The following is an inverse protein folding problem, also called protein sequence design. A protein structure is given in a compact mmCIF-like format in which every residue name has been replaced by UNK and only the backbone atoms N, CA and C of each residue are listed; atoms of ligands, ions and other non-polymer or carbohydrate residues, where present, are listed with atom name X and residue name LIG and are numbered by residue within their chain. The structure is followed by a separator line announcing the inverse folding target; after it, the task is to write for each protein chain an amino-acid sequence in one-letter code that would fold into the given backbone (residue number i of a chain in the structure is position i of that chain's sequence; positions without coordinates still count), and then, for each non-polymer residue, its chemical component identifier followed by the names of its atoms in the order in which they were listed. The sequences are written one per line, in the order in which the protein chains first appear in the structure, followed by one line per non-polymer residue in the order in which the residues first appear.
data_IF_120735546914
#
_entry.id   IF_120735546914
#
_cell.length_a   1.000
_cell.length_b   1.000
_cell.length_c   1.000
_cell.angle_alpha   90.00
_cell.angle_beta   90.00
_cell.angle_gamma   90.00
#
_symmetry.space_group_name_H-M   'P 1'
#
loop_
_entity.id
_entity.type
_entity.pdbx_description
1 polymer ?
#
# COMPACT_ATOMS: atom_id res chain seq x y z
N UNK A 1 -4.77 -10.24 10.18
CA UNK A 1 -4.11 -9.66 10.29
C UNK A 1 -3.51 -8.82 11.00
N UNK A 2 -2.35 -8.97 11.42
CA UNK A 2 -1.88 -7.97 12.48
C UNK A 2 -1.80 -6.85 12.52
N UNK A 3 -2.14 -5.72 11.59
CA UNK A 3 -2.06 -4.05 11.10
C UNK A 3 -3.56 -3.49 11.48
N UNK A 4 -4.67 -4.59 11.44
CA UNK A 4 -5.88 -4.44 11.66
C UNK A 4 -6.08 -3.62 13.42
N UNK A 5 -5.54 -4.61 14.15
CA UNK A 5 -4.87 -4.27 15.61
C UNK A 5 -4.27 -2.93 16.09
N UNK A 6 -3.97 -2.44 14.76
CA UNK A 6 -3.28 -1.31 14.88
C UNK A 6 -4.58 0.19 14.76
N UNK A 7 -5.63 -0.33 14.55
CA UNK A 7 -6.85 0.71 14.17
C UNK A 7 -7.15 1.96 14.82
N UNK A 8 -6.89 1.08 16.06
CA UNK A 8 -7.72 2.21 17.10
C UNK A 8 -6.73 3.20 17.51
N UNK A 9 -5.08 2.31 17.38
CA UNK A 9 -4.26 3.38 17.73
C UNK A 9 -4.07 4.36 16.55
N UNK A 10 -4.50 4.28 14.90
CA UNK A 10 -4.13 5.27 14.29
C UNK A 10 -5.15 6.31 13.74
N UNK A 11 -6.51 5.56 14.40
CA UNK A 11 -8.02 6.43 14.34
C UNK A 11 -7.51 8.02 15.78
N UNK A 12 -7.02 7.22 16.83
CA UNK A 12 -6.89 8.73 17.95
C UNK A 12 -5.90 9.43 17.57
N UNK A 13 -5.03 9.42 16.38
CA UNK A 13 -3.58 9.94 15.87
C UNK A 13 -4.12 10.51 14.73
N UNK A 14 -5.43 10.39 14.49
CA UNK A 14 -6.10 11.23 13.22
C UNK A 14 -5.00 10.85 11.19
N UNK A 15 -4.19 9.60 11.80
CA UNK A 15 -3.83 9.47 10.31
C UNK A 15 -4.29 7.97 9.70
N UNK A 16 -3.87 8.12 8.57
CA UNK A 16 -4.45 7.19 7.52
C UNK A 16 -3.12 6.10 7.62
N UNK A 17 -3.80 4.83 7.86
CA UNK A 17 -3.21 3.07 8.08
C UNK A 17 -3.60 2.61 6.64
N UNK A 18 -2.30 2.20 5.60
CA UNK A 18 -2.37 1.73 4.54
C UNK A 18 -1.51 0.53 4.75
N UNK A 19 -2.79 -0.90 4.40
CA UNK A 19 -1.64 -1.98 3.50
C UNK A 19 -1.37 -1.80 2.40
N UNK A 20 -0.20 -2.20 1.76
CA UNK A 20 -0.21 -2.02 -0.12
C UNK A 20 0.60 -3.25 -0.47
N UNK A 21 -0.51 -3.42 -1.65
CA UNK A 21 0.17 -4.22 -2.75
C UNK A 21 1.14 -3.71 -3.59
N UNK A 22 2.29 -4.25 -3.31
CA UNK A 22 3.41 -3.15 -4.45
C UNK A 22 3.26 -3.84 -5.76
N UNK A 23 2.28 -4.85 -6.04
CA UNK A 23 2.77 -5.52 -7.28
C UNK A 23 3.23 -6.58 -8.08
N UNK A 24 3.70 -7.87 -8.87
CA UNK A 24 4.31 -8.30 -8.66
C UNK A 24 6.03 -7.56 -9.33
N UNK A 25 6.90 -7.65 -8.74
CA UNK A 25 7.80 -6.65 -8.98
C UNK A 25 9.29 -7.25 -9.04
N UNK A 26 10.07 -7.00 -10.08
CA UNK A 26 11.34 -7.21 -10.36
C UNK A 26 12.44 -7.29 -9.67
N UNK A 27 12.16 -8.06 -8.06
CA UNK A 27 13.20 -8.29 -7.48
C UNK A 27 13.72 -9.09 -7.06
N UNK A 28 14.49 -9.57 -6.11
CA UNK A 28 15.33 -11.27 -5.87
C UNK A 28 14.20 -11.80 -5.28
N UNK A 29 12.66 -11.36 -4.88
CA UNK A 29 11.80 -11.80 -4.59
C UNK A 29 11.01 -12.42 -5.22
N UNK A 30 10.62 -11.03 -6.39
CA UNK A 30 9.16 -11.70 -7.55
C UNK A 30 10.18 -12.09 -8.40
N UNK A 31 12.03 -12.34 -9.02
CA UNK A 31 12.02 -12.96 -10.01
C UNK A 31 12.04 -12.41 -11.91
N UNK A 32 13.09 -12.37 -11.98
CA UNK A 32 13.19 -11.44 -13.61
C UNK A 32 11.72 -11.44 -14.10
N UNK A 33 10.71 -12.65 -14.13
CA UNK A 33 9.32 -12.68 -15.32
C UNK A 33 8.56 -11.50 -14.58
N UNK A 34 8.97 -11.09 -13.20
CA UNK A 34 7.51 -10.07 -12.85
C UNK A 34 7.34 -8.99 -13.68
N UNK A 35 6.13 -8.62 -13.51
CA UNK A 35 5.08 -7.58 -14.61
C UNK A 35 5.95 -6.17 -14.35
N UNK A 36 6.16 -5.49 -12.88
CA UNK A 36 6.50 -4.06 -13.19
C UNK A 36 8.01 -4.19 -12.66
N UNK A 37 8.95 -3.29 -13.15
CA UNK A 37 9.89 -2.45 -12.62
C UNK A 37 10.01 -2.15 -10.85
N UNK A 38 11.08 -2.01 -10.30
CA UNK A 38 10.94 -1.54 -8.74
C UNK A 38 10.79 0.31 -8.95
N UNK A 39 11.18 1.16 -10.21
CA UNK A 39 11.08 2.08 -10.25
C UNK A 39 8.84 2.22 -10.22
N UNK A 40 8.51 1.46 -11.38
CA UNK A 40 6.89 1.42 -11.48
C UNK A 40 6.45 0.93 -10.56
N UNK A 41 6.64 0.02 -9.59
CA UNK A 41 6.18 -0.29 -8.43
C UNK A 41 5.89 1.18 -7.04
N UNK A 42 7.58 1.57 -6.90
CA UNK A 42 7.66 2.72 -6.13
C UNK A 42 6.83 3.76 -6.68
N UNK A 43 7.37 4.18 -7.69
CA UNK A 43 6.29 5.41 -7.61
C UNK A 43 4.65 5.80 -7.93
N UNK A 44 4.16 4.49 -8.18
CA UNK A 44 2.93 4.12 -7.72
C UNK A 44 2.37 4.17 -6.15
N UNK A 45 3.80 3.41 -5.54
CA UNK A 45 2.82 3.33 -4.15
C UNK A 45 2.81 4.90 -3.50
N UNK A 46 4.48 5.58 -4.05
CA UNK A 46 4.30 6.84 -3.13
C UNK A 46 3.06 8.05 -3.35
N UNK A 47 2.38 8.29 -5.33
CA UNK A 47 1.43 8.50 -5.49
C UNK A 47 0.52 8.61 -4.72
N UNK A 48 0.13 7.30 -4.11
CA UNK A 48 -0.86 5.93 -3.30
C UNK A 48 -0.42 7.28 -1.93
N UNK A 49 0.59 7.09 -1.39
CA UNK A 49 0.99 7.82 0.06
C UNK A 49 0.18 9.27 0.26
N UNK A 50 0.65 9.69 -1.11
CA UNK A 50 0.16 11.48 -1.04
C UNK A 50 -1.47 11.23 -1.24
N UNK A 51 -1.66 10.84 -2.25
CA UNK A 51 -3.55 10.59 -2.75
C UNK A 51 -4.02 10.39 -1.28
N UNK A 52 -3.74 9.94 -0.63
CA UNK A 52 -4.53 8.89 0.83
C UNK A 52 -3.65 9.65 2.28
N UNK A 53 -3.14 11.01 1.97
CA UNK A 53 -2.89 11.49 2.96
C UNK A 53 -3.57 12.02 3.86
N UNK A 54 -3.94 11.56 5.33
CA UNK A 54 -5.08 12.56 6.18
C UNK A 54 -7.19 11.48 5.46
N UNK A 55 -6.88 10.90 4.64
CA UNK A 55 -8.13 10.43 4.60
C UNK A 55 -8.99 9.53 5.87
N UNK A 56 -7.64 9.19 7.06
CA UNK A 56 -8.03 8.38 7.96
C UNK A 56 -8.71 6.99 7.80
N UNK A 57 -8.61 6.28 8.56
CA UNK A 57 -9.14 4.63 8.35
C UNK A 57 -7.83 3.85 8.11
N UNK A 58 -8.13 2.68 7.50
CA UNK A 58 -7.32 1.11 7.33
C UNK A 58 -7.76 0.78 6.37
N UNK A 59 -6.79 0.85 5.28
CA UNK A 59 -6.94 0.89 3.38
C UNK A 59 -6.48 -0.65 3.55
N UNK A 60 -6.69 -1.31 2.29
CA UNK A 60 -5.79 -2.17 1.46
C UNK A 60 -6.17 -1.87 0.30
N UNK A 61 -4.92 -1.20 -0.49
CA UNK A 61 -4.75 -0.64 -1.69
C UNK A 61 -3.63 -1.61 -2.48
N UNK A 62 -3.49 -1.63 -3.97
CA UNK A 62 -2.41 -1.50 -4.85
C UNK A 62 -1.24 -0.49 -4.98
N UNK A 63 -0.44 -0.47 -5.53
CA UNK A 63 0.28 0.48 -6.15
C UNK A 63 -0.87 1.33 -6.90
N UNK A 64 -1.06 1.05 -8.09
CA UNK A 64 -1.96 1.68 -8.97
C UNK A 64 -3.27 2.21 -8.24
N UNK A 65 -3.64 2.15 -7.21
CA UNK A 65 -4.34 2.89 -6.43
C UNK A 65 -6.11 1.51 -6.03
N UNK A 66 -6.14 0.65 -6.94
CA UNK A 66 -7.03 -0.14 -6.90
C UNK A 66 -7.40 -0.82 -5.36
N UNK A 67 -8.51 -0.20 -4.92
CA UNK A 67 -9.21 -1.21 -3.42
C UNK A 67 -8.99 -2.61 -4.00
N UNK A 68 -8.59 -3.48 -2.87
CA UNK A 68 -8.20 -4.75 -2.57
C UNK A 68 -9.00 -5.19 -1.62
N UNK A 69 -9.61 -6.44 -1.78
CA UNK A 69 -10.23 -7.35 -0.84
C UNK A 69 -9.73 -7.94 0.24
N UNK A 70 -9.60 -8.12 1.42
CA UNK A 70 -9.21 -8.39 2.44
C UNK A 70 -9.47 -9.77 2.89
#
# INVERSE_FOLDING_TARGET
MLTRGLRDTTAQREVTLLSVHPGWVQTDMGGANATLTVEQSCSGIVSQVLAWRGKGGHHFIDYAGNVLRW
#
